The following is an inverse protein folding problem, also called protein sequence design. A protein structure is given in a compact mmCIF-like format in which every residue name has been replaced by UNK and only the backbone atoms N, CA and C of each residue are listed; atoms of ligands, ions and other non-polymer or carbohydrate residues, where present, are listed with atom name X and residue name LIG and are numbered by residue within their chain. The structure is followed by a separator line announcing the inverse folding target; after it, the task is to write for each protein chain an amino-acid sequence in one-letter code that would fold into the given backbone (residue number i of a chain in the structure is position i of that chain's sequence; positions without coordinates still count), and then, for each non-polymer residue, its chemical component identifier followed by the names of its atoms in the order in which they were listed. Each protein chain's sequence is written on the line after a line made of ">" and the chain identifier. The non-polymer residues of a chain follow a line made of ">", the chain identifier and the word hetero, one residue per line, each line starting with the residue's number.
data_IF_490146843454
#
_entry.id   IF_490146843454
#
_cell.length_a   1.000
_cell.length_b   1.000
_cell.length_c   1.000
_cell.angle_alpha   90.00
_cell.angle_beta   90.00
_cell.angle_gamma   90.00
#
_symmetry.space_group_name_H-M   'P 1'
#
loop_
_entity.id
_entity.type
_entity.pdbx_description
1 polymer ?
#
# COMPACT_ATOMS: atom_id res chain seq x y z
N UNK A 1 55.50 -78.10 -6.76
CA UNK A 1 56.12 -76.44 -6.55
C UNK A 1 55.68 -76.04 -7.98
N UNK A 2 54.88 -74.85 -8.22
CA UNK A 2 55.13 -73.67 -8.99
C UNK A 2 53.78 -73.22 -9.95
N UNK A 3 52.93 -72.33 -8.95
CA UNK A 3 52.38 -70.74 -9.33
C UNK A 3 51.30 -71.54 -10.44
N UNK A 4 50.32 -71.26 -10.38
CA UNK A 4 49.14 -70.73 -11.01
C UNK A 4 49.54 -69.14 -11.33
N UNK A 5 49.34 -69.13 -12.73
CA UNK A 5 49.34 -67.62 -13.79
C UNK A 5 48.28 -66.84 -13.81
N UNK A 6 47.91 -66.07 -12.91
CA UNK A 6 46.77 -65.21 -13.49
C UNK A 6 46.81 -64.29 -14.41
N UNK A 7 46.14 -64.75 -15.71
CA UNK A 7 45.58 -63.83 -16.78
C UNK A 7 45.19 -62.38 -16.56
N UNK A 8 45.76 -61.52 -16.32
CA UNK A 8 45.27 -59.34 -16.35
C UNK A 8 43.99 -59.52 -17.28
N UNK A 9 43.13 -59.37 -17.14
CA UNK A 9 41.93 -58.82 -18.39
C UNK A 9 42.41 -57.35 -18.28
N UNK A 10 42.95 -56.65 -19.13
CA UNK A 10 43.08 -55.42 -19.69
C UNK A 10 41.75 -54.87 -19.51
N UNK A 11 42.11 -53.41 -19.11
CA UNK A 11 41.37 -52.48 -18.44
C UNK A 11 40.06 -52.08 -20.10
N UNK A 12 38.82 -51.76 -19.00
CA UNK A 12 37.75 -51.14 -20.11
C UNK A 12 38.05 -49.73 -19.51
N UNK A 13 38.14 -49.10 -20.46
CA UNK A 13 38.25 -47.34 -20.30
C UNK A 13 36.87 -47.00 -20.38
N UNK A 14 36.07 -47.00 -18.64
CA UNK A 14 35.04 -46.29 -19.05
C UNK A 14 35.19 -44.88 -19.59
N UNK A 15 34.40 -44.49 -20.63
CA UNK A 15 34.55 -42.70 -21.29
C UNK A 15 33.80 -42.09 -20.08
N UNK A 16 34.19 -41.19 -19.08
CA UNK A 16 33.92 -39.97 -18.33
C UNK A 16 33.26 -39.36 -19.50
N UNK A 17 32.12 -39.06 -19.72
CA UNK A 17 31.77 -37.90 -20.47
C UNK A 17 31.27 -36.65 -19.19
N UNK A 18 32.75 -36.07 -19.62
CA UNK A 18 32.57 -34.64 -19.00
C UNK A 18 31.16 -33.92 -19.64
N UNK A 19 29.92 -34.40 -18.88
CA UNK A 19 29.63 -32.86 -18.82
C UNK A 19 30.08 -31.78 -18.80
N UNK A 20 29.87 -30.69 -19.86
CA UNK A 20 30.46 -29.59 -19.84
C UNK A 20 29.50 -28.93 -18.78
N UNK A 21 29.57 -27.84 -17.49
CA UNK A 21 28.43 -27.36 -17.02
C UNK A 21 27.38 -26.07 -18.08
N UNK A 22 26.85 -26.12 -18.57
CA UNK A 22 25.98 -25.29 -18.96
C UNK A 22 26.04 -24.24 -18.80
N UNK A 23 27.18 -23.11 -19.53
CA UNK A 23 27.22 -21.63 -19.18
C UNK A 23 26.06 -21.40 -19.22
N UNK A 24 25.86 -20.08 -18.09
CA UNK A 24 24.78 -19.92 -17.68
C UNK A 24 24.97 -18.59 -18.81
N UNK A 25 23.60 -17.90 -19.65
CA UNK A 25 23.71 -17.23 -20.88
C UNK A 25 24.53 -15.85 -20.15
N UNK A 26 26.18 -15.08 -20.91
CA UNK A 26 25.99 -13.38 -19.99
C UNK A 26 25.03 -12.75 -19.89
N UNK A 27 25.09 -11.51 -18.69
CA UNK A 27 23.92 -10.73 -18.83
C UNK A 27 23.90 -9.58 -19.95
N UNK A 28 22.89 -9.94 -20.61
CA UNK A 28 22.86 -8.71 -21.49
C UNK A 28 22.32 -7.65 -21.33
N UNK A 29 23.81 -7.21 -21.57
CA UNK A 29 23.86 -5.15 -21.61
C UNK A 29 22.59 -4.47 -21.45
N UNK A 30 22.22 -4.52 -23.34
CA UNK A 30 21.02 -3.42 -23.48
C UNK A 30 20.08 -3.90 -22.18
N UNK A 31 19.47 -4.87 -21.86
CA UNK A 31 18.24 -5.50 -20.50
C UNK A 31 18.93 -4.69 -19.13
N UNK A 32 19.97 -5.02 -19.06
CA UNK A 32 20.16 -4.27 -17.36
C UNK A 32 20.22 -2.56 -17.58
N UNK A 33 20.66 -2.05 -18.92
CA UNK A 33 20.14 -0.56 -19.39
C UNK A 33 18.43 -0.47 -19.29
N UNK A 34 18.19 -1.24 -19.60
CA UNK A 34 16.77 -1.24 -19.41
C UNK A 34 16.29 -1.27 -18.33
N UNK A 35 16.50 -2.08 -17.20
CA UNK A 35 16.15 -2.53 -15.59
C UNK A 35 16.56 -0.88 -15.16
N UNK A 36 17.71 -0.49 -15.17
CA UNK A 36 17.98 1.03 -14.91
C UNK A 36 17.25 2.10 -15.20
N UNK A 37 16.70 2.09 -16.20
CA UNK A 37 15.98 3.39 -17.00
C UNK A 37 14.62 3.36 -16.45
N UNK A 38 14.13 2.17 -16.41
CA UNK A 38 12.89 1.39 -15.81
C UNK A 38 12.94 2.01 -13.88
N UNK A 39 14.09 1.63 -13.33
CA UNK A 39 13.56 1.92 -11.98
C UNK A 39 13.83 3.31 -12.08
N UNK A 40 14.78 3.91 -12.51
CA UNK A 40 14.92 5.47 -12.12
C UNK A 40 13.84 6.41 -12.91
N UNK A 41 12.86 5.49 -13.49
CA UNK A 41 11.75 6.61 -13.74
C UNK A 41 10.55 5.90 -13.01
N UNK A 42 10.59 4.74 -12.06
CA UNK A 42 9.90 4.80 -10.97
C UNK A 42 10.14 5.58 -9.97
N UNK A 43 11.40 5.73 -9.51
CA UNK A 43 11.93 6.73 -8.64
C UNK A 43 11.81 8.35 -8.77
N UNK A 44 11.65 8.71 -9.95
CA UNK A 44 11.06 10.14 -10.57
C UNK A 44 9.67 10.36 -10.16
N UNK A 45 8.58 9.19 -10.37
CA UNK A 45 7.45 9.02 -10.56
C UNK A 45 6.94 9.12 -8.67
N UNK A 46 7.62 8.06 -8.26
CA UNK A 46 7.13 7.94 -6.80
C UNK A 46 8.04 9.05 -5.59
N UNK A 47 8.71 9.51 -5.88
CA UNK A 47 9.46 10.73 -5.69
C UNK A 47 8.57 11.77 -5.71
N UNK A 48 7.80 12.47 -6.70
CA UNK A 48 6.72 13.23 -7.39
C UNK A 48 5.76 12.91 -6.34
N UNK A 49 5.10 12.05 -6.25
CA UNK A 49 3.79 11.39 -5.40
C UNK A 49 4.34 11.22 -4.51
N UNK A 50 5.53 11.18 -3.69
CA UNK A 50 5.35 11.14 -2.01
C UNK A 50 6.04 12.47 -1.62
N UNK A 51 6.61 13.29 -2.00
CA UNK A 51 6.40 14.72 -2.31
C UNK A 51 5.04 15.44 -1.84
N UNK A 52 4.30 15.27 -2.93
CA UNK A 52 2.82 15.53 -2.63
C UNK A 52 1.75 15.34 -1.95
N UNK A 53 2.03 13.99 -1.40
CA UNK A 53 1.61 13.52 -0.45
C UNK A 53 1.79 14.20 0.97
N UNK A 54 3.53 14.49 1.18
CA UNK A 54 3.98 15.21 2.27
C UNK A 54 3.51 16.50 2.96
N UNK A 55 3.35 17.10 1.95
CA UNK A 55 3.42 18.30 2.02
C UNK A 55 1.75 19.34 1.15
N UNK A 56 0.96 17.82 1.38
CA UNK A 56 -0.45 18.23 1.16
C UNK A 56 -1.28 18.62 0.05
N UNK A 57 0.28 18.78 -0.95
CA UNK A 57 0.21 19.06 -2.40
C UNK A 57 -0.68 18.28 -3.82
N UNK A 58 -1.46 18.78 -4.26
CA UNK A 58 -2.00 18.11 -5.56
C UNK A 58 -0.97 17.46 -6.71
N UNK A 59 -1.07 16.14 -6.92
CA UNK A 59 -0.32 15.86 -7.94
C UNK A 59 -1.15 16.62 -9.37
N UNK A 60 -0.30 17.06 -10.44
CA UNK A 60 -0.67 17.57 -11.60
C UNK A 60 -1.35 16.21 -12.41
N UNK A 61 -2.81 16.95 -13.39
CA UNK A 61 -3.37 16.35 -13.67
C UNK A 61 -4.43 15.57 -12.97
N UNK A 62 -4.03 15.78 -11.99
CA UNK A 62 -4.96 14.87 -10.61
C UNK A 62 -6.15 16.04 -9.94
N UNK A 63 -7.06 16.38 -10.85
CA UNK A 63 -8.11 17.10 -10.75
C UNK A 63 -8.99 16.78 -9.65
N UNK A 64 -9.47 17.70 -8.73
CA UNK A 64 -10.25 17.96 -7.38
C UNK A 64 -11.23 16.88 -7.88
N UNK A 65 -11.79 16.05 -6.96
CA UNK A 65 -12.55 15.02 -7.15
C UNK A 65 -12.93 14.10 -8.12
N UNK A 66 -11.50 14.01 -8.71
CA UNK A 66 -11.63 13.02 -9.64
C UNK A 66 -11.25 11.64 -9.51
N UNK A 67 -10.98 10.68 -10.34
CA UNK A 67 -10.80 9.20 -9.98
C UNK A 67 -9.13 9.09 -9.49
N UNK A 68 -8.45 9.84 -9.60
CA UNK A 68 -6.79 10.03 -9.22
C UNK A 68 -6.76 10.44 -7.91
N UNK A 69 -7.80 12.20 -7.81
CA UNK A 69 -7.63 12.72 -6.30
C UNK A 69 -8.57 11.55 -5.23
N UNK A 70 -9.48 10.75 -5.58
CA UNK A 70 -9.93 9.65 -4.85
C UNK A 70 -8.98 8.88 -3.83
N UNK A 71 -8.43 7.86 -4.66
CA UNK A 71 -7.20 7.26 -5.15
C UNK A 71 -5.88 7.80 -3.84
N UNK A 72 -5.92 8.57 -4.39
CA UNK A 72 -4.31 9.62 -3.31
C UNK A 72 -4.52 9.62 -2.19
N UNK A 73 -6.18 9.72 -1.59
CA UNK A 73 -6.31 10.09 -0.45
C UNK A 73 -7.44 9.20 0.23
N UNK A 74 -6.80 7.94 0.14
CA UNK A 74 -8.16 6.91 0.18
C UNK A 74 -7.35 6.58 1.68
N UNK A 75 -7.65 5.23 2.10
CA UNK A 75 -7.19 4.62 3.33
C UNK A 75 -6.08 3.93 2.88
N UNK A 76 -5.78 3.09 1.74
CA UNK A 76 -4.67 2.68 1.19
C UNK A 76 -3.76 3.26 0.92
N UNK A 77 -3.59 4.51 0.51
CA UNK A 77 -2.58 5.68 0.37
C UNK A 77 -1.70 5.64 1.38
N UNK A 78 -1.84 5.46 2.81
CA UNK A 78 -0.86 5.16 3.89
C UNK A 78 -0.86 4.11 4.37
N UNK A 79 0.34 3.90 4.82
CA UNK A 79 1.29 2.33 5.26
C UNK A 79 1.58 2.83 6.82
N UNK A 80 1.36 2.26 7.58
CA UNK A 80 2.45 2.77 8.46
C UNK A 80 2.51 4.00 8.80
N UNK A 81 1.86 4.66 8.86
CA UNK A 81 1.69 6.53 9.06
C UNK A 81 2.19 7.24 8.18
N UNK A 82 2.90 6.58 6.89
CA UNK A 82 3.62 7.01 5.82
C UNK A 82 2.94 7.05 4.59
N UNK A 83 2.93 7.79 3.34
CA UNK A 83 2.34 7.45 2.39
C UNK A 83 2.81 6.35 1.59
N UNK A 84 2.22 5.66 0.69
CA UNK A 84 2.35 4.69 -0.16
C UNK A 84 3.73 4.85 -1.14
N UNK A 85 3.80 6.01 -1.21
CA UNK A 85 4.55 6.30 -2.14
C UNK A 85 5.72 6.29 -2.07
N UNK A 86 5.99 6.78 -0.34
CA UNK A 86 7.63 6.67 0.01
C UNK A 86 7.45 5.31 -0.02
N UNK A 87 7.38 3.93 0.24
CA UNK A 87 7.60 3.11 0.32
C UNK A 87 7.91 2.10 -1.14
N UNK A 88 6.92 2.76 -1.98
CA UNK A 88 7.01 2.73 -3.68
C UNK A 88 8.61 3.38 -3.88
N UNK A 89 8.63 4.33 -3.50
CA UNK A 89 10.45 4.96 -3.71
C UNK A 89 11.69 4.04 -3.67
N UNK A 90 11.34 3.83 -1.91
CA UNK A 90 12.11 2.49 -1.47
C UNK A 90 12.12 1.67 -1.96
N UNK A 91 11.10 1.15 -2.65
CA UNK A 91 11.38 -0.06 -3.79
C UNK A 91 12.44 0.05 -5.09
N UNK A 92 11.81 1.10 -5.48
CA UNK A 92 12.72 1.71 -6.62
C UNK A 92 14.13 2.06 -6.75
N UNK A 93 14.64 2.37 -5.63
CA UNK A 93 16.08 2.53 -5.32
C UNK A 93 16.41 1.36 -4.82
N UNK A 94 16.15 0.78 -4.45
CA UNK A 94 16.17 -0.94 -3.80
C UNK A 94 16.69 -1.74 -5.34
N UNK A 95 15.87 -1.62 -6.41
CA UNK A 95 15.73 -2.34 -7.58
C UNK A 95 17.00 -1.48 -8.29
N UNK A 96 16.83 0.06 -8.12
CA UNK A 96 17.95 0.67 -8.96
C UNK A 96 19.75 0.15 -8.89
N UNK A 97 19.71 0.40 -7.09
CA UNK A 97 20.62 -0.42 -6.86
C UNK A 97 21.01 -1.72 -7.38
N UNK A 98 20.22 -2.50 -6.98
CA UNK A 98 20.77 -4.20 -7.79
C UNK A 98 20.59 -4.48 -9.13
N UNK A 99 20.08 -2.92 -9.75
CA UNK A 99 20.32 -3.18 -11.50
C UNK A 99 21.62 -2.93 -11.81
N UNK A 100 22.36 -1.86 -10.49
CA UNK A 100 23.51 -1.17 -11.17
C UNK A 100 24.64 -2.41 -10.75
N UNK A 101 24.39 -2.94 -9.72
CA UNK A 101 25.00 -4.29 -8.99
C UNK A 101 25.02 -5.12 -10.26
N UNK A 102 23.84 -5.39 -10.62
CA UNK A 102 24.24 -6.98 -11.77
C UNK A 102 25.00 -5.94 -13.37
N UNK A 103 24.98 -4.80 -13.26
CA UNK A 103 26.13 -4.53 -14.58
C UNK A 103 27.05 -4.70 -14.03
N UNK A 104 27.75 -4.71 -12.68
CA UNK A 104 29.50 -4.57 -12.09
C UNK A 104 29.78 -5.53 -11.58
N UNK A 105 28.90 -6.40 -10.57
CA UNK A 105 29.55 -6.99 -9.38
C UNK A 105 28.65 -8.16 -9.54
N UNK A 106 26.98 -8.24 -9.59
CA UNK A 106 26.69 -9.35 -9.07
C UNK A 106 26.40 -10.58 -9.67
N UNK A 107 26.52 -11.67 -8.80
CA UNK A 107 26.44 -12.85 -9.28
C UNK A 107 25.24 -14.06 -9.60
N UNK A 108 24.06 -13.26 -8.76
CA UNK A 108 23.14 -13.63 -8.91
C UNK A 108 21.77 -13.06 -8.63
N UNK A 109 20.62 -12.90 -9.72
CA UNK A 109 19.33 -12.40 -9.84
C UNK A 109 18.33 -12.66 -9.02
N UNK A 110 18.66 -13.03 -7.58
CA UNK A 110 17.64 -13.63 -6.87
C UNK A 110 17.20 -12.01 -5.99
N UNK A 111 18.12 -11.46 -5.61
CA UNK A 111 17.70 -10.06 -5.00
C UNK A 111 16.51 -9.72 -5.43
N UNK A 112 16.78 -9.19 -7.00
CA UNK A 112 15.83 -8.51 -7.68
C UNK A 112 15.04 -9.00 -8.38
N UNK A 113 14.60 -10.63 -8.38
CA UNK A 113 13.29 -11.20 -8.51
C UNK A 113 12.72 -10.65 -7.59
N UNK A 114 12.98 -10.82 -5.91
CA UNK A 114 12.03 -11.27 -4.63
C UNK A 114 11.65 -9.43 -4.59
N UNK A 115 12.74 -8.57 -5.02
CA UNK A 115 12.23 -7.16 -4.77
C UNK A 115 11.12 -7.03 -5.61
N UNK A 116 11.39 -7.39 -7.14
CA UNK A 116 10.45 -6.66 -8.46
C UNK A 116 9.13 -7.70 -8.39
N UNK A 117 8.82 -9.40 -7.84
CA UNK A 117 7.84 -9.87 -7.76
C UNK A 117 6.58 -9.08 -6.05
N UNK A 118 7.63 -8.73 -5.75
CA UNK A 118 7.26 -8.37 -4.02
C UNK A 118 6.63 -6.63 -4.65
N UNK A 119 7.07 -5.90 -5.04
CA UNK A 119 6.79 -4.58 -5.42
C UNK A 119 5.60 -4.90 -6.56
N UNK A 120 5.44 -6.26 -7.13
CA UNK A 120 4.57 -6.01 -8.29
C UNK A 120 3.44 -6.67 -7.89
N UNK A 121 3.45 -7.36 -6.79
CA UNK A 121 2.41 -7.98 -5.71
C UNK A 121 1.43 -7.09 -5.37
N UNK A 122 2.16 -5.97 -4.61
CA UNK A 122 1.74 -4.89 -4.15
C UNK A 122 1.37 -4.12 -4.71
N UNK A 123 1.68 -3.51 -6.00
CA UNK A 123 0.82 -2.66 -6.93
C UNK A 123 -0.44 -3.22 -7.58
N UNK A 124 -0.49 -4.45 -7.70
CA UNK A 124 -1.18 -5.60 -8.15
C UNK A 124 -2.45 -5.12 -7.23
N UNK A 125 -2.28 -5.55 -5.88
CA UNK A 125 -3.62 -5.76 -5.24
C UNK A 125 -4.03 -4.29 -4.98
N UNK A 126 -2.66 -3.38 -5.06
CA UNK A 126 -3.58 -2.06 -5.08
C UNK A 126 -4.32 -1.45 -6.03
N UNK A 127 -3.98 -2.04 -7.05
CA UNK A 127 -4.90 -1.54 -8.37
C UNK A 127 -6.23 -1.99 -8.73
N UNK A 128 -6.04 -3.44 -8.09
CA UNK A 128 -7.44 -4.24 -7.87
C UNK A 128 -8.53 -3.20 -6.96
N UNK A 129 -7.56 -2.38 -5.75
CA UNK A 129 -8.39 -2.35 -4.75
C UNK A 129 -9.18 -0.68 -5.20
N UNK A 130 -7.97 -0.12 -5.70
CA UNK A 130 -8.51 1.24 -6.52
C UNK A 130 -9.62 0.77 -7.80
N UNK A 131 -9.42 -0.24 -8.32
CA UNK A 131 -10.78 -0.69 -9.41
C UNK A 131 -12.33 -1.02 -8.78
N UNK A 132 -12.04 -1.96 -7.96
CA UNK A 132 -13.25 -2.53 -7.45
C UNK A 132 -14.04 -2.32 -5.84
N UNK A 133 -12.71 -1.50 -4.96
CA UNK A 133 -13.47 -1.08 -4.10
C UNK A 133 -13.58 0.58 -4.03
N UNK A 134 -12.71 1.59 -4.61
CA UNK A 134 -12.56 2.77 -4.70
C UNK A 134 -13.48 3.31 -6.05
N UNK A 135 -13.60 2.11 -6.96
CA UNK A 135 -14.52 2.44 -8.24
C UNK A 135 -13.61 3.61 -9.06
N UNK A 136 -12.46 3.95 -8.81
CA UNK A 136 -11.83 4.68 -9.34
C UNK A 136 -10.77 4.12 -9.92
N UNK A 137 -10.30 5.23 -11.00
CA UNK A 137 -8.48 4.78 -11.45
C UNK A 137 -7.40 6.06 -11.36
N UNK A 138 -6.15 5.62 -10.84
CA UNK A 138 -5.05 6.57 -10.84
C UNK A 138 -4.11 6.58 -11.98
N UNK A 139 -3.87 7.59 -12.77
CA UNK A 139 -2.99 7.38 -14.05
C UNK A 139 -1.48 6.98 -13.48
N UNK A 140 -1.39 7.89 -12.25
CA UNK A 140 0.48 7.77 -11.83
C UNK A 140 0.03 6.26 -10.89
N UNK A 141 -0.73 5.79 -10.36
CA UNK A 141 -0.64 4.66 -9.57
C UNK A 141 -0.37 3.21 -11.25
N UNK A 142 -0.78 3.48 -12.04
CA UNK A 142 -1.02 2.94 -13.35
C UNK A 142 0.24 2.63 -13.86
N UNK A 143 0.67 3.79 -14.24
CA UNK A 143 2.36 4.16 -14.41
C UNK A 143 3.08 3.35 -13.65
N UNK A 144 2.81 3.35 -12.49
CA UNK A 144 3.81 2.65 -11.49
C UNK A 144 3.56 1.04 -11.76
N UNK A 145 2.12 0.64 -11.64
CA UNK A 145 1.92 -0.75 -12.13
C UNK A 145 2.83 -1.05 -13.27
N UNK A 146 2.92 -0.12 -14.48
CA UNK A 146 3.56 -0.49 -15.60
C UNK A 146 4.65 -0.84 -15.65
N UNK A 147 5.11 0.32 -14.85
CA UNK A 147 6.56 0.49 -14.98
C UNK A 147 7.07 -0.94 -13.77
N UNK A 148 6.49 -1.26 -13.34
CA UNK A 148 6.94 -2.86 -12.01
C UNK A 148 6.86 -3.85 -12.62
N UNK A 149 6.10 -4.08 -13.06
CA UNK A 149 5.51 -5.02 -13.78
C UNK A 149 6.49 -5.23 -15.37
N UNK A 150 6.89 -4.36 -16.01
CA UNK A 150 8.03 -4.12 -16.95
C UNK A 150 8.92 -4.89 -16.42
N UNK A 151 9.50 -4.24 -14.61
CA UNK A 151 10.82 -4.81 -14.38
C UNK A 151 10.83 -6.24 -13.64
N UNK A 152 9.35 -6.54 -13.33
CA UNK A 152 9.44 -8.32 -13.14
C UNK A 152 9.35 -8.86 -14.26
N UNK A 153 9.32 -8.97 -15.30
CA UNK A 153 9.45 -9.49 -16.39
C UNK A 153 10.62 -9.56 -17.56
N UNK A 154 11.37 -8.95 -16.95
CA UNK A 154 12.83 -8.78 -17.87
C UNK A 154 13.86 -9.88 -17.22
N UNK A 155 13.87 -9.93 -15.47
CA UNK A 155 14.06 -11.45 -15.42
C UNK A 155 14.44 -12.68 -15.56
N UNK A 156 12.81 -12.70 -15.83
CA UNK A 156 11.63 -13.87 -16.18
C UNK A 156 12.09 -14.41 -18.14
N UNK A 157 12.60 -13.10 -18.49
CA UNK A 157 12.57 -13.08 -19.81
C UNK A 157 14.07 -13.81 -20.08
N UNK A 158 15.02 -13.33 -19.32
CA UNK A 158 16.56 -12.93 -19.45
C UNK A 158 16.77 -14.97 -18.99
N UNK A 159 15.69 -15.53 -17.93
CA UNK A 159 15.96 -16.85 -17.58
C UNK A 159 17.79 -17.35 -16.70
N UNK A 160 18.03 -16.20 -15.93
CA UNK A 160 18.68 -17.08 -15.18
C UNK A 160 19.42 -18.20 -14.48
N UNK A 161 20.35 -19.06 -14.30
CA UNK A 161 20.17 -20.09 -13.92
C UNK A 161 18.96 -20.61 -12.57
N UNK A 162 18.33 -19.81 -11.78
CA UNK A 162 17.95 -20.08 -10.57
C UNK A 162 16.65 -19.16 -10.80
N UNK A 163 16.43 -18.60 -11.86
CA UNK A 163 15.09 -17.83 -12.13
C UNK A 163 13.71 -18.70 -11.42
N UNK A 164 13.52 -20.13 -11.81
CA UNK A 164 12.29 -20.63 -11.92
C UNK A 164 12.08 -20.89 -10.17
N UNK A 165 13.10 -20.81 -9.47
CA UNK A 165 13.55 -21.06 -7.97
C UNK A 165 12.77 -20.21 -7.44
N UNK A 166 13.54 -19.16 -7.37
CA UNK A 166 13.52 -17.83 -7.33
C UNK A 166 12.03 -16.88 -7.41
N UNK A 167 11.50 -17.29 -8.58
CA UNK A 167 10.09 -17.07 -8.94
C UNK A 167 9.27 -17.42 -7.65
N UNK A 168 9.20 -18.86 -7.57
CA UNK A 168 8.66 -19.41 -6.83
C UNK A 168 8.31 -19.27 -5.35
N UNK A 169 9.81 -19.02 -5.52
CA UNK A 169 9.96 -18.54 -3.47
C UNK A 169 9.54 -16.85 -3.58
N UNK A 170 9.75 -16.39 -4.34
CA UNK A 170 8.97 -15.11 -4.12
C UNK A 170 7.70 -14.92 -4.19
N UNK A 171 6.80 -15.41 -5.05
CA UNK A 171 5.86 -15.35 -5.21
C UNK A 171 4.95 -15.61 -4.05
N UNK A 172 5.84 -16.73 -3.35
CA UNK A 172 4.39 -17.47 -2.03
C UNK A 172 5.13 -15.81 -1.01
N UNK A 173 6.48 -15.81 -0.80
CA UNK A 173 6.32 -14.25 -0.01
C UNK A 173 5.62 -13.34 -0.49
N UNK A 174 5.53 -13.10 -1.85
CA UNK A 174 4.62 -11.76 -1.83
C UNK A 174 2.90 -12.38 -1.66
N UNK A 175 2.69 -13.68 -1.69
CA UNK A 175 1.45 -13.93 -1.89
C UNK A 175 1.23 -13.25 0.18
N UNK A 176 2.15 -13.47 0.47
CA UNK A 176 2.17 -13.71 2.41
C UNK A 176 1.70 -12.06 2.57
N UNK A 177 2.87 -11.06 1.99
CA UNK A 177 2.37 -9.68 2.47
C UNK A 177 1.64 -9.10 1.75
N UNK A 178 1.22 -9.46 0.85
CA UNK A 178 -0.16 -9.14 0.30
C UNK A 178 -1.31 -9.49 1.17
N UNK A 179 -1.43 -10.58 1.71
CA UNK A 179 -2.42 -11.49 2.41
C UNK A 179 -2.07 -10.31 3.72
N UNK A 180 -1.28 -10.11 4.32
CA UNK A 180 -0.94 -9.33 5.30
C UNK A 180 -1.64 -8.02 5.01
N UNK A 181 -1.09 -7.60 4.20
CA UNK A 181 -1.86 -5.90 3.96
C UNK A 181 -3.26 -6.17 4.12
N UNK A 182 -3.44 -7.11 3.05
CA UNK A 182 -5.22 -7.15 2.85
C UNK A 182 -6.13 -7.32 4.26
N UNK A 183 -5.10 -7.77 5.87
CA UNK A 183 -5.55 -8.16 6.85
C UNK A 183 -5.63 -6.66 7.66
N UNK A 184 -4.42 -6.41 7.34
CA UNK A 184 -4.70 -4.67 7.98
C UNK A 184 -5.86 -4.40 6.96
N UNK A 185 -5.83 -4.11 6.11
CA UNK A 185 -7.02 -3.06 5.24
C UNK A 185 -8.34 -3.91 5.45
N UNK A 186 -8.55 -5.03 5.82
CA UNK A 186 -10.11 -5.19 5.53
C UNK A 186 -10.60 -5.09 7.15
N UNK A 187 -9.93 -4.39 8.14
CA UNK A 187 -10.40 -3.90 9.11
C UNK A 187 -10.88 -5.48 9.77
N UNK A 188 -10.62 -6.58 9.62
CA UNK A 188 -10.70 -7.52 10.82
C UNK A 188 -9.99 -7.46 12.26
N UNK A 189 -8.67 -6.44 12.06
CA UNK A 189 -7.88 -5.66 13.14
C UNK A 189 -8.38 -4.56 13.87
N UNK A 190 -9.88 -4.15 12.96
CA UNK A 190 -10.16 -2.72 13.44
C UNK A 190 -11.24 -3.12 14.82
N UNK A 191 -10.25 -1.88 16.05
CA UNK A 191 -11.52 -2.05 16.54
C UNK A 191 -12.81 -1.57 16.60
N UNK A 192 -12.97 -0.91 15.84
CA UNK A 192 -14.01 -0.75 15.30
C UNK A 192 -15.22 -1.61 14.59
N UNK A 193 -14.64 -3.04 14.34
CA UNK A 193 -15.41 -4.16 14.04
C UNK A 193 -15.13 -5.16 15.69
N UNK A 194 -15.35 -4.85 16.64
CA UNK A 194 -15.45 -5.67 18.25
C UNK A 194 -16.55 -5.13 18.60
N UNK A 195 -16.76 -5.62 19.95
CA UNK A 195 -18.10 -5.83 20.87
C UNK A 195 -18.12 -4.01 20.44
N UNK A 196 -19.03 -2.92 20.55
CA UNK A 196 -19.09 -1.91 20.98
C UNK A 196 -18.99 -1.67 22.91
N UNK A 197 -18.23 -0.62 22.46
CA UNK A 197 -17.79 -0.59 24.49
C UNK A 197 -19.34 0.11 24.93
N UNK A 198 -20.08 -0.19 25.93
CA UNK A 198 -21.46 -0.06 26.91
C UNK A 198 -21.31 1.96 26.61
N UNK A 199 -20.19 2.38 27.49
CA UNK A 199 -20.16 4.04 27.25
C UNK A 199 -20.06 4.63 26.23
N UNK A 200 -18.89 4.44 25.52
CA UNK A 200 -19.05 4.80 24.10
C UNK A 200 -20.64 4.95 23.63
N UNK A 201 -21.00 3.66 23.36
CA UNK A 201 -22.04 3.35 22.83
C UNK A 201 -23.11 4.36 23.30
N UNK A 202 -23.63 4.23 24.38
CA UNK A 202 -24.03 4.83 25.66
C UNK A 202 -24.02 6.35 25.13
N UNK A 203 -22.76 7.15 24.91
CA UNK A 203 -22.38 8.61 24.65
C UNK A 203 -23.07 8.51 23.12
N UNK A 204 -22.32 7.91 22.80
CA UNK A 204 -22.63 7.99 20.60
C UNK A 204 -24.57 7.97 20.49
N UNK A 205 -24.96 7.49 21.33
CA UNK A 205 -26.86 7.69 21.50
C UNK A 205 -27.33 8.61 21.81
N UNK A 206 -26.41 9.09 23.04
CA UNK A 206 -26.97 10.40 23.73
C UNK A 206 -27.13 11.88 22.57
N UNK A 207 -25.68 11.86 22.28
CA UNK A 207 -25.39 12.88 21.26
C UNK A 207 -26.48 12.81 20.46
N UNK A 208 -26.73 11.61 19.47
CA UNK A 208 -27.50 11.30 18.67
C UNK A 208 -28.88 11.94 19.55
N UNK A 209 -29.41 11.75 19.94
CA UNK A 209 -30.84 12.34 20.87
C UNK A 209 -30.84 13.50 21.01
N UNK A 210 -30.21 14.14 22.21
CA UNK A 210 -29.77 15.48 22.51
C UNK A 210 -29.40 16.64 21.27
N UNK A 211 -29.60 16.12 19.84
CA UNK A 211 -29.67 16.75 18.35
C UNK A 211 -28.25 17.10 17.99
N UNK A 212 -27.14 16.81 18.99
CA UNK A 212 -25.56 16.81 18.41
C UNK A 212 -25.63 16.90 17.23
N UNK A 213 -24.74 18.04 16.31
CA UNK A 213 -24.19 16.79 15.10
C UNK A 213 -22.89 17.10 14.79
N UNK A 214 -22.32 15.45 14.04
CA UNK A 214 -20.69 15.79 13.67
C UNK A 214 -20.69 16.70 12.16
N UNK A 215 -20.08 17.18 11.92
CA UNK A 215 -19.83 17.69 10.88
C UNK A 215 -18.37 17.42 9.95
N UNK A 216 -18.29 16.84 9.37
CA UNK A 216 -16.67 16.41 8.68
C UNK A 216 -17.21 16.25 7.24
N UNK A 217 -16.02 15.40 6.56
CA UNK A 217 -15.76 14.97 5.44
C UNK A 217 -15.36 13.37 4.85
N UNK A 218 -15.89 12.72 4.15
CA UNK A 218 -15.50 11.56 4.77
C UNK A 218 -13.69 11.01 4.22
N UNK A 219 -13.30 12.37 3.57
CA UNK A 219 -11.72 12.28 2.99
C UNK A 219 -10.79 12.73 4.06
N UNK A 220 -11.28 13.66 5.01
CA UNK A 220 -10.62 14.66 5.82
C UNK A 220 -10.35 13.59 7.05
N UNK A 221 -8.84 13.35 7.36
CA UNK A 221 -7.91 12.19 8.05
C UNK A 221 -8.50 12.48 9.58
N UNK A 222 -8.51 14.22 10.16
CA UNK A 222 -9.07 14.75 11.70
C UNK A 222 -10.21 14.19 11.64
N UNK A 223 -11.50 13.97 10.64
CA UNK A 223 -12.74 13.53 10.90
C UNK A 223 -12.43 11.86 10.62
N UNK A 224 -11.45 11.27 10.62
CA UNK A 224 -11.64 9.28 10.55
C UNK A 224 -10.92 9.59 11.50
N UNK A 225 -10.20 10.03 12.31
CA UNK A 225 -9.39 10.25 13.75
C UNK A 225 -10.51 10.42 14.94
N UNK A 226 -11.20 11.58 14.81
CA UNK A 226 -12.52 11.26 15.28
C UNK A 226 -13.72 10.10 15.43
N UNK A 227 -13.49 9.50 14.39
CA UNK A 227 -14.45 8.03 14.37
C UNK A 227 -13.79 7.68 15.16
N UNK A 228 -12.86 7.03 14.64
CA UNK A 228 -11.91 6.33 15.31
C UNK A 228 -11.82 6.05 16.94
N UNK A 229 -11.84 7.64 17.41
CA UNK A 229 -12.12 7.61 19.06
C UNK A 229 -13.50 7.00 19.51
N UNK A 230 -14.65 6.80 18.89
CA UNK A 230 -15.46 6.04 18.79
C UNK A 230 -15.80 4.51 18.61
N UNK A 231 -14.32 4.00 18.02
CA UNK A 231 -14.39 2.37 17.77
C UNK A 231 -15.61 2.13 17.23
N UNK A 232 -16.08 1.00 17.61
CA UNK A 232 -17.49 0.35 16.90
C UNK A 232 -18.37 1.08 17.20
N UNK A 233 -18.69 2.21 17.94
CA UNK A 233 -19.50 3.09 18.31
C UNK A 233 -19.67 4.11 17.06
N UNK A 234 -18.32 4.34 16.11
CA UNK A 234 -18.50 4.79 15.10
C UNK A 234 -19.86 5.51 14.27
N UNK A 235 -20.11 3.75 14.17
CA UNK A 235 -21.39 3.99 12.86
C UNK A 235 -22.79 4.42 13.52
N UNK A 236 -23.07 5.19 15.38
CA UNK A 236 -24.09 5.22 15.84
C UNK A 236 -23.39 7.23 15.95
N UNK A 237 -22.72 7.34 15.47
CA UNK A 237 -22.36 9.06 15.55
C UNK A 237 -23.38 9.70 15.03
N UNK A 238 -23.52 10.97 15.01
CA UNK A 238 -24.96 11.84 14.16
C UNK A 238 -24.00 12.84 13.30
N UNK A 239 -23.04 11.82 12.42
CA UNK A 239 -22.56 12.34 10.96
C UNK A 239 -23.01 13.19 9.88
N UNK A 240 -22.63 14.44 9.69
CA UNK A 240 -22.75 15.09 8.45
C UNK A 240 -21.97 15.02 7.37
N UNK A 241 -21.90 14.98 6.33
CA UNK A 241 -21.03 14.65 5.32
C UNK A 241 -21.36 16.10 5.00
N UNK A 242 -19.93 16.68 4.40
CA UNK A 242 -20.28 18.50 3.96
C UNK A 242 -19.99 18.65 2.82
N UNK A 243 -18.79 17.34 2.27
CA UNK A 243 -18.10 17.53 0.89
C UNK A 243 -18.93 16.39 0.01
N UNK A 244 -20.00 16.16 -0.22
CA UNK A 244 -19.98 14.61 -1.55
C UNK A 244 -19.60 14.63 -2.48
N UNK A 245 -18.48 15.77 -3.29
CA UNK A 245 -17.93 16.22 -4.30
C UNK A 245 -16.00 15.48 -4.55
N UNK A 246 -15.60 15.28 -2.79
CA UNK A 246 -14.37 15.48 -2.56
C UNK A 246 -14.10 16.98 -2.05
N UNK A 247 -12.85 16.69 -1.84
CA UNK A 247 -11.99 18.30 -1.24
C UNK A 247 -12.85 19.37 -1.94
N UNK A 248 -12.17 20.79 -1.36
CA UNK A 248 -12.98 22.01 -2.21
C UNK A 248 -14.35 21.86 -2.54
N UNK A 249 -15.01 20.85 -3.26
CA UNK A 249 -16.46 20.86 -3.55
C UNK A 249 -17.18 21.91 -2.46
N UNK A 250 -18.14 22.57 -3.54
CA UNK A 250 -19.52 23.11 -2.58
C UNK A 250 -19.61 22.51 -1.13
N UNK A 251 -19.91 22.96 -0.18
CA UNK A 251 -20.80 22.29 0.94
C UNK A 251 -21.68 21.68 0.83
N UNK A 252 -22.07 20.52 1.35
CA UNK A 252 -23.75 20.43 1.18
C UNK A 252 -24.58 21.72 1.89
N UNK A 253 -26.04 21.14 1.41
CA UNK A 253 -26.41 21.90 2.06
C UNK A 253 -27.16 22.49 3.75
N UNK A 254 -26.84 21.21 4.42
CA UNK A 254 -26.64 21.24 5.69
C UNK A 254 -25.40 22.38 5.87
N UNK A 255 -24.40 22.15 5.92
CA UNK A 255 -23.20 22.75 6.34
C UNK A 255 -22.81 23.87 5.59
N UNK A 256 -23.35 24.59 4.87
CA UNK A 256 -23.88 25.67 3.92
C UNK A 256 -24.40 26.80 4.84
N UNK A 257 -25.50 25.99 5.67
CA UNK A 257 -26.79 26.39 6.69
C UNK A 257 -26.36 27.02 7.86
N UNK A 258 -25.13 25.53 8.60
CA UNK A 258 -24.39 26.19 9.24
C UNK A 258 -23.05 26.73 9.97
N UNK A 259 -22.52 27.32 8.43
CA UNK A 259 -21.52 27.73 8.22
C UNK A 259 -20.41 27.23 8.99
N UNK A 260 -19.85 25.75 8.13
CA UNK A 260 -19.03 25.02 8.48
C UNK A 260 -17.64 25.54 7.92
N UNK A 261 -16.61 26.14 8.73
CA UNK A 261 -15.53 26.33 8.14
C UNK A 261 -14.29 25.37 8.25
N UNK A 262 -14.30 24.30 8.71
CA UNK A 262 -13.60 23.23 9.01
C UNK A 262 -13.96 22.14 9.59
N UNK A 263 -12.73 20.78 9.02
CA UNK A 263 -13.60 19.83 9.63
C UNK A 263 -12.31 19.56 10.87
N UNK A 264 -12.73 18.19 11.68
CA UNK A 264 -14.21 18.60 12.28
C UNK A 264 -14.56 19.24 13.21
N UNK A 265 -16.08 19.54 12.68
CA UNK A 265 -16.68 20.28 13.81
C UNK A 265 -18.04 19.90 14.43
N UNK A 266 -18.40 20.17 15.81
CA UNK A 266 -19.63 19.48 16.68
C UNK A 266 -20.24 20.60 16.67
N UNK A 267 -21.74 20.77 16.89
CA UNK A 267 -22.60 21.48 16.98
C UNK A 267 -23.02 20.55 18.31
N UNK A 268 -23.28 21.31 19.24
CA UNK A 268 -23.80 20.83 20.77
C UNK A 268 -24.76 21.92 21.67
N UNK A 269 -25.84 21.71 21.63
CA UNK A 269 -26.49 22.76 22.19
C UNK A 269 -26.52 24.33 22.15
N UNK A 270 -26.32 24.23 20.66
CA UNK A 270 -25.68 25.34 19.62
C UNK A 270 -24.48 26.00 20.11
N UNK A 271 -23.70 25.04 20.66
CA UNK A 271 -22.32 25.45 20.74
C UNK A 271 -21.91 24.89 19.92
N UNK A 272 -20.83 25.47 19.39
CA UNK A 272 -19.49 25.28 18.27
C UNK A 272 -18.05 24.41 18.92
N UNK A 273 -17.71 23.16 19.26
CA UNK A 273 -16.40 22.85 19.08
C UNK A 273 -15.82 22.47 17.78
N UNK A 274 -14.60 23.04 17.56
CA UNK A 274 -14.00 22.87 16.26
C UNK A 274 -12.46 22.28 16.31
N UNK A 275 -11.93 21.07 15.60
CA UNK A 275 -11.04 20.35 15.92
C UNK A 275 -11.41 19.15 16.58
N UNK A 276 -10.66 17.98 16.88
CA UNK A 276 -11.03 16.96 17.38
C UNK A 276 -11.21 16.80 18.84
N UNK A 277 -12.38 16.37 19.33
CA UNK A 277 -12.44 16.10 20.35
C UNK A 277 -12.52 14.89 20.91
N UNK A 278 -12.17 14.81 22.13
CA UNK A 278 -11.91 13.56 22.95
C UNK A 278 -13.68 12.77 23.79
N UNK A 279 -14.09 11.63 23.36
CA UNK A 279 -14.87 11.25 24.02
C UNK A 279 -15.80 11.59 25.53
N UNK A 280 -14.17 11.75 26.08
CA UNK A 280 -14.75 12.84 27.59
C UNK A 280 -15.03 13.94 27.23
N UNK A 281 -14.49 14.86 26.40
CA UNK A 281 -14.85 16.29 26.06
C UNK A 281 -16.13 16.81 25.51
N UNK A 282 -16.61 15.47 24.62
CA UNK A 282 -18.14 15.44 24.19
C UNK A 282 -19.30 14.94 25.18
N UNK A 283 -19.11 14.06 26.38
CA UNK A 283 -19.65 14.15 27.34
C UNK A 283 -19.87 15.33 27.69
N UNK A 284 -18.96 15.96 28.42
CA UNK A 284 -18.87 17.57 29.19
C UNK A 284 -19.97 18.25 28.38
N UNK A 285 -19.39 18.32 27.03
CA UNK A 285 -20.18 19.52 26.50
C UNK A 285 -21.71 18.94 26.33
N UNK A 286 -21.99 17.63 26.04
CA UNK A 286 -23.76 17.41 25.89
C UNK A 286 -24.54 16.98 26.81
N UNK A 287 -23.53 16.91 28.24
CA UNK A 287 -24.72 16.95 29.58
C UNK A 287 -24.27 15.34 29.72
N UNK A 288 -23.69 14.40 29.51
CA UNK A 288 -23.48 13.32 29.56
C UNK A 288 -22.74 12.87 31.10
N UNK A 289 -23.31 12.33 31.34
CA UNK A 289 -22.78 11.62 32.75
C UNK A 289 -21.95 10.07 32.71
N UNK A 290 -20.24 10.45 32.15
CA UNK A 290 -19.25 9.51 32.25
C UNK A 290 -19.26 8.88 33.55
N UNK A 291 -19.02 7.61 33.62
CA UNK A 291 -18.26 6.83 34.88
C UNK A 291 -16.60 6.73 34.60
N UNK A 292 -16.36 7.14 35.60
CA UNK A 292 -14.84 7.03 35.57
C UNK A 292 -14.40 5.40 36.22
#
# INVERSE_FOLDING_TARGET
>A
MAKHRKRQKAGSAGSLRHTAPTRAPAPNAPLILVLLTLSVLGVVLTTYLSYTALFEARPAFCSEGSGCDLVQNSRWATFMGMPMATWGLLTYLVLAALAWQTRTKLKSWTPLIFVAVGGFGISAYLTVISIVEIEATCAYCLASFGVITAIMILPLVQRPPDWATSLKEASVVAVLIVGGLHLHYSGVFDEAAGPEDPQLRALAVHLTETGAKFYGAYWCPRCQEQKALFKASAKRLPYVECSSGGRGSPLTAPCAANNIRSYPTWIIDDKRHTGLQTPRTLAGAAGFTWKE
#
